data_IF_779354461596
#
_entry.id   IF_779354461596
#
_cell.length_a   1.000
_cell.length_b   1.000
_cell.length_c   1.000
_cell.angle_alpha   90.00
_cell.angle_beta   90.00
_cell.angle_gamma   90.00
#
_symmetry.space_group_name_H-M   'P 1'
#
loop_
_entity.id
_entity.type
_entity.pdbx_description
1 polymer ?
#
# COMPACT_ATOMS: atom_id res chain seq x y z
N UNK A 1 38.28 7.50 -36.32
CA UNK A 1 36.93 8.53 -35.25
C UNK A 1 37.95 9.80 -35.38
N UNK A 2 37.47 10.52 -35.46
CA UNK A 2 38.29 11.96 -35.35
C UNK A 2 38.08 12.68 -34.36
N UNK A 3 40.14 12.42 -33.73
CA UNK A 3 40.19 12.53 -32.87
C UNK A 3 40.13 14.15 -31.98
N UNK A 4 39.55 14.80 -32.55
CA UNK A 4 39.79 16.49 -32.68
C UNK A 4 38.94 16.97 -31.81
N UNK A 5 39.32 17.89 -30.47
CA UNK A 5 38.34 18.40 -29.60
C UNK A 5 37.04 19.66 -30.82
N UNK A 6 36.11 19.32 -30.65
CA UNK A 6 34.83 20.71 -31.02
C UNK A 6 35.10 21.76 -30.48
N UNK A 7 35.60 21.96 -29.49
CA UNK A 7 36.15 23.27 -28.70
C UNK A 7 37.09 24.42 -29.65
N UNK A 8 38.06 23.67 -30.03
CA UNK A 8 39.23 24.06 -30.35
C UNK A 8 39.86 23.80 -31.60
N UNK A 9 39.34 22.17 -32.17
CA UNK A 9 39.61 21.56 -33.46
C UNK A 9 41.43 21.00 -33.27
N UNK A 10 41.49 21.27 -32.28
CA UNK A 10 43.21 20.73 -32.14
C UNK A 10 43.14 19.55 -31.77
N UNK A 11 44.11 18.31 -32.06
CA UNK A 11 44.44 16.84 -31.82
C UNK A 11 43.95 16.49 -30.20
N UNK A 12 43.31 15.53 -29.53
CA UNK A 12 43.30 15.11 -28.17
C UNK A 12 44.00 14.06 -27.58
N UNK A 13 44.85 14.20 -26.66
CA UNK A 13 45.17 12.78 -26.29
C UNK A 13 44.20 12.14 -25.27
N UNK A 14 44.25 10.81 -25.63
CA UNK A 14 43.31 9.70 -25.33
C UNK A 14 42.76 9.73 -23.45
N UNK A 15 44.51 9.84 -23.05
CA UNK A 15 44.90 10.32 -21.58
C UNK A 15 44.07 11.40 -21.00
N UNK A 16 44.11 12.44 -21.28
CA UNK A 16 43.51 13.86 -20.60
C UNK A 16 42.12 14.40 -21.53
N UNK A 17 41.05 13.16 -21.53
CA UNK A 17 39.90 13.61 -22.29
C UNK A 17 39.06 13.37 -21.38
N UNK A 18 37.35 14.05 -21.46
CA UNK A 18 36.68 13.72 -21.27
C UNK A 18 35.60 13.26 -23.19
N UNK A 19 34.72 12.67 -22.85
CA UNK A 19 33.75 12.32 -24.48
C UNK A 19 32.36 13.15 -23.97
N UNK A 20 32.05 13.32 -25.23
CA UNK A 20 30.63 14.35 -25.24
C UNK A 20 30.08 13.22 -25.13
N UNK A 21 29.06 12.68 -24.11
CA UNK A 21 27.72 11.75 -24.33
C UNK A 21 26.71 11.36 -25.26
N UNK A 22 27.11 11.97 -25.86
CA UNK A 22 25.46 12.87 -27.18
C UNK A 22 26.62 12.16 -28.34
N UNK A 23 27.52 13.04 -28.85
CA UNK A 23 28.58 12.63 -30.25
C UNK A 23 29.51 11.57 -30.41
N UNK A 24 29.96 11.69 -28.66
CA UNK A 24 31.07 10.08 -28.41
C UNK A 24 32.53 11.18 -28.64
N UNK A 25 32.65 12.65 -29.09
CA UNK A 25 33.74 13.16 -29.26
C UNK A 25 34.87 13.70 -28.49
N UNK A 26 35.84 13.08 -28.48
CA UNK A 26 37.15 13.54 -27.10
C UNK A 26 36.77 15.24 -27.15
N UNK A 27 37.56 15.52 -25.91
CA UNK A 27 37.42 17.30 -25.65
C UNK A 27 38.49 17.48 -24.51
N UNK A 28 39.07 18.47 -24.50
CA UNK A 28 40.34 19.04 -23.69
C UNK A 28 39.30 18.82 -22.08
N UNK A 29 40.03 19.24 -21.19
CA UNK A 29 39.10 19.82 -19.98
C UNK A 29 39.83 21.14 -20.15
N UNK A 30 40.47 21.93 -20.92
CA UNK A 30 41.14 23.07 -20.74
C UNK A 30 39.91 23.52 -22.01
N UNK A 31 39.62 23.28 -22.51
CA UNK A 31 38.77 23.74 -23.92
C UNK A 31 37.13 24.03 -22.86
N UNK A 32 36.87 23.11 -21.98
CA UNK A 32 35.58 23.36 -21.05
C UNK A 32 35.84 23.65 -19.81
N UNK A 33 36.65 24.48 -19.76
CA UNK A 33 37.23 25.66 -18.86
C UNK A 33 37.47 25.07 -17.57
N UNK A 34 37.48 23.77 -17.48
CA UNK A 34 37.50 23.04 -16.45
C UNK A 34 39.09 22.50 -15.97
N UNK A 35 39.32 22.64 -14.26
CA UNK A 35 40.45 22.41 -13.76
C UNK A 35 40.43 20.70 -13.88
N UNK A 36 41.50 20.17 -13.49
CA UNK A 36 41.31 18.67 -13.51
C UNK A 36 41.25 17.89 -13.03
N UNK A 37 41.14 18.53 -11.59
CA UNK A 37 40.17 17.97 -10.45
C UNK A 37 39.08 17.85 -10.83
N UNK A 38 38.62 18.38 -11.18
CA UNK A 38 36.65 19.22 -11.67
C UNK A 38 36.77 18.19 -12.67
N UNK A 39 37.17 18.37 -13.73
CA UNK A 39 37.16 17.11 -14.49
C UNK A 39 36.64 15.43 -14.32
N UNK A 40 37.77 15.04 -12.90
CA UNK A 40 37.86 14.23 -12.55
C UNK A 40 36.56 13.91 -11.81
N UNK A 41 36.42 14.68 -11.18
CA UNK A 41 35.12 14.25 -10.20
C UNK A 41 33.74 14.80 -11.23
N UNK A 42 33.90 14.63 -12.05
CA UNK A 42 32.84 15.06 -13.39
C UNK A 42 32.55 13.65 -13.88
N UNK A 43 33.87 12.99 -14.38
CA UNK A 43 33.94 11.67 -14.79
C UNK A 43 33.48 10.61 -13.81
N UNK A 44 33.60 10.99 -12.67
CA UNK A 44 33.39 9.96 -11.30
C UNK A 44 31.58 10.29 -11.33
N UNK A 45 31.50 11.09 -11.44
CA UNK A 45 29.61 11.26 -11.13
C UNK A 45 28.66 10.77 -12.54
N UNK A 46 29.43 10.60 -13.59
CA UNK A 46 28.91 10.35 -14.56
C UNK A 46 28.95 8.65 -14.65
N UNK A 47 29.95 8.57 -14.09
CA UNK A 47 30.18 6.88 -13.79
C UNK A 47 28.91 6.83 -12.63
N UNK A 48 29.10 7.39 -11.83
CA UNK A 48 27.94 7.26 -10.78
C UNK A 48 26.56 7.39 -10.98
N UNK A 49 26.10 8.16 -11.87
CA UNK A 49 24.52 8.26 -12.86
C UNK A 49 24.94 8.61 -13.69
N UNK A 50 23.58 7.70 -14.58
CA UNK A 50 23.30 7.61 -15.55
C UNK A 50 22.06 8.83 -15.77
N UNK A 51 22.03 9.90 -14.90
CA UNK A 51 21.51 11.14 -15.23
C UNK A 51 22.56 12.25 -15.59
N UNK A 52 24.26 12.55 -15.34
CA UNK A 52 24.57 13.30 -15.48
C UNK A 52 25.79 12.77 -17.19
N UNK A 53 25.13 14.10 -17.77
CA UNK A 53 25.47 13.87 -19.06
C UNK A 53 26.62 14.80 -19.31
N UNK A 54 27.61 14.89 -20.27
CA UNK A 54 28.49 15.53 -20.20
C UNK A 54 28.48 15.47 -21.82
N UNK A 55 28.64 16.84 -21.95
CA UNK A 55 27.71 17.83 -23.62
C UNK A 55 29.42 18.70 -24.61
N UNK A 56 29.42 18.23 -25.58
CA UNK A 56 30.28 18.80 -25.99
C UNK A 56 29.46 20.24 -26.48
N UNK A 57 30.04 21.60 -26.61
CA UNK A 57 29.63 23.08 -27.14
C UNK A 57 28.89 23.13 -28.33
N UNK A 58 28.85 22.16 -29.26
CA UNK A 58 28.03 21.86 -30.51
C UNK A 58 26.67 21.10 -29.84
N UNK A 59 27.37 19.74 -29.25
CA UNK A 59 25.63 19.27 -28.34
C UNK A 59 24.62 20.14 -27.52
N UNK A 60 25.70 20.69 -26.97
CA UNK A 60 24.83 21.98 -25.59
C UNK A 60 24.14 23.11 -26.78
N UNK A 61 25.03 23.44 -27.66
CA UNK A 61 24.48 24.79 -28.14
C UNK A 61 22.56 23.80 -28.84
N UNK A 62 23.02 22.87 -29.65
CA UNK A 62 21.56 22.21 -29.84
C UNK A 62 21.06 21.44 -29.36
N UNK A 63 21.36 20.85 -28.39
CA UNK A 63 20.06 21.00 -27.44
C UNK A 63 19.51 22.09 -26.30
N UNK A 64 20.20 23.42 -26.80
CA UNK A 64 19.67 24.60 -26.28
C UNK A 64 18.80 24.79 -26.79
N UNK A 65 18.96 25.32 -28.28
CA UNK A 65 18.82 25.24 -29.47
C UNK A 65 16.97 24.32 -29.64
N UNK A 66 17.05 23.13 -29.34
CA UNK A 66 15.67 22.40 -29.04
C UNK A 66 15.31 22.88 -28.13
N UNK A 67 15.85 23.17 -26.70
CA UNK A 67 15.18 23.88 -25.93
C UNK A 67 14.43 24.88 -25.58
N UNK A 68 14.99 26.12 -26.83
CA UNK A 68 14.59 26.84 -27.31
C UNK A 68 13.11 27.11 -27.85
N UNK A 69 13.16 26.31 -28.99
CA UNK A 69 12.27 26.22 -29.51
C UNK A 69 10.83 25.10 -28.90
N UNK A 70 10.82 24.47 -28.05
CA UNK A 70 10.15 23.99 -27.58
C UNK A 70 10.13 24.51 -26.29
N UNK A 71 8.41 24.96 -25.81
CA UNK A 71 8.14 25.37 -24.95
C UNK A 71 8.98 25.40 -23.64
N UNK A 72 8.37 26.24 -22.72
CA UNK A 72 9.80 26.03 -21.20
C UNK A 72 9.72 24.35 -20.97
N UNK A 73 11.08 23.64 -20.39
CA UNK A 73 11.54 22.68 -20.19
C UNK A 73 10.08 22.27 -19.44
N UNK A 74 9.56 22.91 -18.71
CA UNK A 74 8.45 22.50 -17.89
C UNK A 74 7.34 21.76 -18.63
N UNK A 75 6.85 22.58 -19.99
CA UNK A 75 5.89 22.31 -20.75
C UNK A 75 5.68 20.88 -21.18
N UNK A 76 7.17 21.07 -21.59
CA UNK A 76 7.57 19.40 -22.89
C UNK A 76 7.60 18.62 -21.62
N UNK A 77 8.07 18.65 -20.34
CA UNK A 77 7.90 17.83 -19.24
C UNK A 77 6.51 17.06 -19.09
N UNK A 78 5.95 18.10 -18.45
CA UNK A 78 4.61 18.20 -18.34
C UNK A 78 3.65 17.48 -18.61
N UNK A 79 3.81 17.78 -20.84
CA UNK A 79 3.03 16.89 -21.65
C UNK A 79 3.43 15.42 -22.04
N UNK A 80 4.77 14.89 -21.43
CA UNK A 80 5.30 13.56 -21.76
C UNK A 80 4.92 13.36 -20.65
N UNK A 81 4.72 13.62 -19.37
CA UNK A 81 4.35 12.84 -18.43
C UNK A 81 2.62 12.83 -18.32
N UNK A 82 2.57 14.24 -18.88
CA UNK A 82 0.79 13.57 -18.86
C UNK A 82 -0.04 12.38 -20.00
N UNK A 83 0.87 12.56 -21.02
CA UNK A 83 0.84 11.20 -22.00
C UNK A 83 1.06 10.20 -21.40
N UNK A 84 2.41 10.09 -20.99
CA UNK A 84 2.55 8.79 -20.32
C UNK A 84 1.75 8.20 -19.41
N UNK A 85 1.04 9.52 -18.22
CA UNK A 85 0.01 9.02 -17.01
C UNK A 85 -1.64 8.59 -18.20
N UNK A 86 -1.71 9.03 -19.23
CA UNK A 86 -3.26 8.75 -20.20
C UNK A 86 -2.94 7.19 -20.20
N UNK A 87 -1.78 7.12 -20.97
CA UNK A 87 -1.72 5.61 -21.21
C UNK A 87 -1.61 4.59 -20.23
N UNK A 88 -1.13 4.64 -19.55
CA UNK A 88 -0.93 3.85 -18.02
C UNK A 88 -2.15 3.97 -17.46
N UNK A 89 -2.91 4.86 -17.54
CA UNK A 89 -5.05 5.34 -17.17
C UNK A 89 -5.46 4.15 -17.91
N UNK A 90 -5.31 4.43 -19.32
CA UNK A 90 -6.40 3.31 -20.65
C UNK A 90 -5.64 1.88 -20.43
N UNK A 91 -4.85 1.75 -20.04
CA UNK A 91 -4.21 -0.16 -19.62
C UNK A 91 -5.03 -0.39 -18.27
N UNK A 92 -5.06 0.15 -17.59
CA UNK A 92 -5.84 0.40 -16.02
C UNK A 92 -7.33 -0.01 -16.42
N UNK A 93 -7.86 1.13 -17.07
CA UNK A 93 -9.45 1.07 -17.74
C UNK A 93 -9.84 -0.38 -18.10
N UNK A 94 -8.89 -0.76 -19.06
CA UNK A 94 -9.05 -2.39 -20.08
C UNK A 94 -9.23 -3.25 -18.79
N UNK A 95 -8.08 -3.59 -18.18
CA UNK A 95 -7.93 -4.23 -17.10
C UNK A 95 -9.51 -4.03 -16.19
N UNK A 96 -9.96 -3.01 -15.71
CA UNK A 96 -11.15 -3.01 -14.90
C UNK A 96 -12.29 -3.59 -15.80
N UNK A 97 -12.52 -3.28 -16.99
CA UNK A 97 -13.34 -3.31 -18.05
C UNK A 97 -13.55 -5.03 -17.94
N UNK A 98 -12.42 -5.71 -17.70
CA UNK A 98 -11.91 -7.28 -18.21
C UNK A 98 -12.52 -7.65 -17.41
N UNK A 99 -11.67 -7.59 -15.85
CA UNK A 99 -12.16 -8.22 -14.41
C UNK A 99 -13.78 -8.32 -14.40
N UNK A 100 -14.63 -6.88 -14.49
CA UNK A 100 -15.84 -6.75 -14.66
C UNK A 100 -16.59 -7.90 -15.38
N UNK A 101 -16.26 -8.23 -16.25
CA UNK A 101 -16.87 -9.15 -17.51
C UNK A 101 -16.77 -10.25 -16.58
N UNK A 102 -15.39 -10.94 -16.25
CA UNK A 102 -15.51 -12.23 -15.66
C UNK A 102 -16.15 -12.41 -14.20
N UNK A 103 -16.41 -11.59 -13.62
CA UNK A 103 -17.13 -11.24 -12.18
C UNK A 103 -18.86 -11.30 -12.22
N UNK A 104 -18.85 -10.62 -14.12
CA UNK A 104 -20.18 -10.95 -14.61
C UNK A 104 -20.60 -12.47 -14.97
N UNK A 105 -19.34 -12.69 -15.47
CA UNK A 105 -19.59 -14.55 -15.83
C UNK A 105 -19.77 -15.62 -14.10
N UNK A 106 -19.10 -15.38 -13.13
CA UNK A 106 -18.99 -16.09 -12.42
C UNK A 106 -20.60 -15.95 -11.36
N UNK A 107 -21.30 -14.62 -11.65
CA UNK A 107 -22.39 -14.33 -11.24
C UNK A 107 -23.41 -14.92 -11.75
N UNK A 108 -23.28 -15.12 -12.95
CA UNK A 108 -24.53 -15.95 -13.86
C UNK A 108 -24.20 -17.54 -13.65
N UNK A 109 -22.71 -17.87 -13.68
CA UNK A 109 -22.95 -19.30 -12.96
C UNK A 109 -23.31 -19.26 -11.73
N UNK A 110 -23.23 -18.68 -10.34
CA UNK A 110 -23.29 -19.10 -9.45
C UNK A 110 -25.07 -18.86 -9.23
N UNK A 111 -25.41 -18.33 -9.98
CA UNK A 111 -26.84 -18.21 -10.45
C UNK A 111 -27.82 -19.58 -10.45
N UNK A 112 -26.95 -20.06 -11.83
CA UNK A 112 -27.69 -21.59 -12.23
C UNK A 112 -27.00 -22.52 -11.24
N UNK A 113 -25.60 -22.54 -10.37
CA UNK A 113 -25.73 -23.68 -9.23
C UNK A 113 -26.87 -23.37 -8.18
N UNK A 114 -27.13 -22.12 -8.11
CA UNK A 114 -28.51 -21.64 -7.04
C UNK A 114 -29.25 -22.79 -7.20
N UNK A 115 -29.72 -22.10 -8.47
CA UNK A 115 -31.00 -23.16 -9.39
C UNK A 115 -31.03 -24.53 -9.67
N UNK A 116 -29.69 -25.42 -9.54
CA UNK A 116 -29.54 -26.70 -9.54
C UNK A 116 -29.33 -26.99 -7.68
N UNK A 117 -29.51 -25.95 -6.80
CA UNK A 117 -29.63 -26.63 -5.90
C UNK A 117 -30.62 -26.98 -5.32
N UNK A 118 -31.82 -25.92 -5.46
CA UNK A 118 -33.15 -25.20 -5.47
C UNK A 118 -34.39 -26.71 -6.36
N UNK A 119 -33.80 -26.76 -7.36
CA UNK A 119 -34.35 -27.70 -8.26
C UNK A 119 -34.16 -29.43 -7.65
N UNK A 120 -33.24 -29.75 -7.27
CA UNK A 120 -32.75 -31.41 -6.78
C UNK A 120 -33.81 -31.68 -5.30
N UNK A 121 -33.74 -30.66 -4.60
CA UNK A 121 -34.46 -31.05 -3.09
C UNK A 121 -35.78 -30.66 -2.98
N UNK A 122 -36.95 -31.68 -3.43
CA UNK A 122 -38.04 -31.63 -2.81
C UNK A 122 -38.20 -31.85 -1.46
N UNK A 123 -38.62 -31.10 -0.42
CA UNK A 123 -39.52 -31.60 0.67
C UNK A 123 -38.48 -31.05 2.11
N UNK A 124 -37.09 -30.35 2.20
CA UNK A 124 -36.24 -29.88 2.65
C UNK A 124 -36.27 -28.21 2.67
N UNK A 125 -36.81 -27.46 3.75
CA UNK A 125 -37.02 -26.02 4.13
C UNK A 125 -38.18 -25.13 3.24
N UNK A 126 -39.58 -25.84 3.60
CA UNK A 126 -40.39 -24.89 3.81
C UNK A 126 -40.19 -23.76 5.17
N UNK A 127 -38.72 -23.25 4.88
CA UNK A 127 -38.32 -21.98 5.86
C UNK A 127 -37.19 -20.62 5.40
N UNK A 128 -37.82 -20.33 4.06
CA UNK A 128 -37.07 -19.29 3.91
C UNK A 128 -37.86 -17.77 3.47
N UNK A 129 -38.88 -17.59 4.13
CA UNK A 129 -39.06 -16.24 4.74
C UNK A 129 -38.13 -15.05 5.15
N UNK A 130 -36.90 -14.63 4.48
CA UNK A 130 -36.81 -13.28 3.93
C UNK A 130 -35.15 -13.37 3.03
N UNK A 131 -35.77 -12.15 2.20
CA UNK A 131 -34.38 -12.28 1.07
C UNK A 131 -33.32 -11.51 2.17
N UNK A 132 -31.99 -11.71 1.78
CA UNK A 132 -31.40 -11.41 2.77
C UNK A 132 -30.76 -9.83 2.18
N UNK A 133 -31.20 -8.68 2.70
CA UNK A 133 -31.23 -7.53 2.50
C UNK A 133 -29.52 -7.53 2.58
N UNK A 134 -28.86 -6.60 1.58
CA UNK A 134 -27.38 -6.22 0.98
C UNK A 134 -26.41 -6.95 2.31
N UNK A 135 -25.81 -7.71 1.79
CA UNK A 135 -24.42 -8.11 2.44
C UNK A 135 -23.53 -6.98 2.38
N UNK A 136 -23.69 -5.74 2.51
CA UNK A 136 -22.83 -4.70 2.83
C UNK A 136 -23.31 -3.58 3.59
N UNK A 137 -24.08 -4.20 4.83
CA UNK A 137 -23.99 -3.39 5.98
C UNK A 137 -22.71 -3.72 6.82
N UNK A 138 -22.54 -2.79 7.38
CA UNK A 138 -21.20 -2.75 8.33
C UNK A 138 -20.90 -3.46 9.13
N UNK A 139 -22.29 -3.79 10.17
CA UNK A 139 -22.46 -5.04 10.77
C UNK A 139 -21.97 -6.67 10.77
N UNK A 140 -22.05 -6.47 9.08
CA UNK A 140 -22.00 -8.07 8.44
C UNK A 140 -20.30 -7.97 8.16
N UNK A 141 -19.65 -6.96 7.97
CA UNK A 141 -18.23 -6.74 8.08
C UNK A 141 -17.51 -6.77 9.29
N UNK A 142 -18.54 -6.70 10.44
CA UNK A 142 -17.05 -6.12 11.29
C UNK A 142 -17.62 -7.80 12.22
N UNK A 143 -16.48 -8.49 11.20
CA UNK A 143 -16.26 -9.89 12.09
C UNK A 143 -15.81 -9.79 13.72
N UNK A 144 -16.43 -10.00 14.81
CA UNK A 144 -15.74 -9.81 16.08
C UNK A 144 -14.67 -10.81 16.49
N UNK A 145 -13.65 -10.45 16.03
CA UNK A 145 -12.43 -11.12 16.09
C UNK A 145 -12.31 -10.35 17.24
N UNK A 146 -11.34 -11.19 18.38
CA UNK A 146 -11.20 -10.86 19.57
C UNK A 146 -9.70 -10.14 19.41
N UNK A 147 -9.31 -9.04 19.63
CA UNK A 147 -7.63 -8.52 19.77
C UNK A 147 -7.27 -8.47 20.99
N UNK A 148 -6.42 -8.88 21.18
CA UNK A 148 -5.06 -9.28 22.54
C UNK A 148 -4.04 -8.06 22.25
N UNK A 149 -4.05 -7.35 22.77
CA UNK A 149 -2.66 -6.64 22.78
C UNK A 149 -1.44 -7.39 24.05
N UNK A 150 -0.12 -7.21 23.11
CA UNK A 150 0.60 -7.27 24.19
C UNK A 150 2.24 -6.44 23.81
N UNK A 151 2.15 -5.89 24.86
CA UNK A 151 3.15 -4.31 25.17
C UNK A 151 4.12 -4.84 25.72
N UNK A 152 5.61 -4.89 25.51
CA UNK A 152 6.28 -4.81 26.79
C UNK A 152 6.73 -3.65 27.79
N UNK A 153 6.64 -3.58 29.15
CA UNK A 153 6.65 -2.69 29.96
C UNK A 153 8.20 -2.00 29.64
N UNK A 154 9.36 -2.19 29.21
CA UNK A 154 10.11 -1.86 28.29
C UNK A 154 9.87 -1.16 26.75
N UNK A 155 9.39 -0.13 26.99
CA UNK A 155 8.96 0.61 25.31
C UNK A 155 10.46 1.11 24.39
N UNK A 156 11.41 0.77 25.10
CA UNK A 156 12.79 0.53 24.11
C UNK A 156 13.06 -0.24 23.41
N UNK A 157 11.86 -1.87 23.94
CA UNK A 157 11.90 -2.91 22.96
C UNK A 157 12.07 -2.75 21.53
N UNK A 158 12.45 -3.92 21.07
CA UNK A 158 11.81 -3.98 19.51
C UNK A 158 10.97 -4.99 19.24
N UNK A 159 9.78 -4.64 18.34
CA UNK A 159 8.74 -5.63 18.25
C UNK A 159 9.32 -6.84 17.84
N UNK A 160 10.22 -7.04 17.24
CA UNK A 160 10.99 -8.66 17.00
C UNK A 160 11.09 -9.45 18.06
N UNK A 161 11.65 -8.22 19.02
CA UNK A 161 11.89 -9.23 20.41
C UNK A 161 10.59 -8.99 21.36
N UNK A 162 9.72 -8.99 20.79
CA UNK A 162 8.05 -8.93 21.81
C UNK A 162 7.50 -10.62 20.82
N UNK A 163 7.82 -10.38 19.26
CA UNK A 163 6.99 -11.30 18.81
C UNK A 163 7.81 -12.76 19.27
N UNK A 164 9.43 -12.85 19.47
CA UNK A 164 10.26 -13.63 19.68
C UNK A 164 9.56 -14.33 20.74
N UNK A 165 9.73 -13.39 22.17
CA UNK A 165 8.68 -13.99 23.63
C UNK A 165 7.84 -14.50 23.69
N UNK A 166 7.07 -13.62 22.93
CA UNK A 166 5.65 -14.68 22.60
C UNK A 166 5.32 -15.97 22.00
N UNK A 167 5.79 -15.99 21.20
CA UNK A 167 6.09 -17.55 20.32
C UNK A 167 7.23 -18.84 21.35
N UNK A 168 8.09 -18.51 22.25
CA UNK A 168 8.57 -19.03 23.27
C UNK A 168 7.92 -19.45 24.27
N UNK A 169 7.08 -18.19 24.74
CA UNK A 169 6.51 -18.64 25.90
C UNK A 169 4.52 -18.48 25.71
N UNK A 170 4.51 -18.39 24.66
CA UNK A 170 2.93 -19.47 24.34
C UNK A 170 3.16 -20.27 23.22
N UNK A 171 2.63 -21.58 23.77
CA UNK A 171 2.55 -22.64 22.66
C UNK A 171 1.38 -22.58 22.07
N UNK A 172 0.71 -21.61 20.64
CA UNK A 172 -0.18 -21.46 20.06
C UNK A 172 -0.67 -23.31 19.30
N UNK A 173 0.23 -23.95 19.24
CA UNK A 173 -0.53 -25.38 18.60
C UNK A 173 -0.58 -26.01 19.77
N UNK A 174 -0.06 -26.46 20.72
CA UNK A 174 -0.50 -27.21 21.71
C UNK A 174 -2.15 -27.14 22.40
N UNK A 175 -2.24 -25.63 22.81
CA UNK A 175 -3.34 -25.25 23.22
C UNK A 175 -4.58 -24.46 22.31
N UNK A 176 -4.35 -25.50 20.69
CA UNK A 176 -5.32 -25.24 19.54
C UNK A 176 -5.65 -23.22 19.32
N UNK A 177 -4.84 -22.60 19.19
CA UNK A 177 -4.88 -21.29 19.48
C UNK A 177 -4.68 -20.65 17.63
N UNK A 178 -5.76 -20.45 17.28
CA UNK A 178 -6.20 -20.06 16.01
C UNK A 178 -5.60 -18.72 16.10
N UNK A 179 -4.97 -18.07 15.54
CA UNK A 179 -4.56 -16.59 15.19
C UNK A 179 -4.43 -16.30 13.93
N UNK A 180 -5.72 -15.54 13.72
CA UNK A 180 -5.81 -15.07 12.26
C UNK A 180 -4.54 -13.81 11.66
N UNK A 181 -4.69 -13.00 12.79
CA UNK A 181 -3.21 -11.69 12.27
C UNK A 181 -2.71 -11.38 13.24
N UNK A 182 -1.27 -11.07 13.22
CA UNK A 182 -0.07 -10.55 14.21
C UNK A 182 -0.17 -8.79 13.46
N UNK A 183 0.11 -7.79 13.99
CA UNK A 183 0.23 -6.91 13.82
C UNK A 183 1.49 -6.27 14.86
N UNK A 184 2.51 -5.17 13.95
CA UNK A 184 3.27 -4.45 15.11
C UNK A 184 2.09 -3.25 15.76
N UNK A 185 2.56 -2.37 16.80
CA UNK A 185 2.15 -1.33 17.63
C UNK A 185 3.27 -0.93 17.99
N UNK A 186 2.68 0.49 18.17
CA UNK A 186 3.64 1.45 19.13
C UNK A 186 4.61 0.72 20.39
N UNK A 187 6.08 1.36 20.92
CA UNK A 187 6.53 0.80 21.59
C UNK A 187 6.80 -0.70 22.12
N UNK A 188 7.25 -1.17 20.50
CA UNK A 188 7.71 -2.61 20.38
C UNK A 188 6.34 -3.63 20.69
N UNK A 189 5.15 -3.34 20.79
CA UNK A 189 3.92 -3.79 21.21
C UNK A 189 3.60 -4.69 19.83
N UNK A 190 2.65 -5.80 20.08
CA UNK A 190 2.25 -6.45 19.44
C UNK A 190 0.47 -6.52 19.50
N UNK A 191 -0.42 -6.29 18.69
CA UNK A 191 -1.60 -6.62 18.59
C UNK A 191 -2.39 -8.32 17.97
N UNK A 192 -2.76 -9.08 18.15
CA UNK A 192 -2.90 -10.72 17.73
C UNK A 192 -4.44 -10.29 17.92
N UNK A 193 -4.54 -10.62 16.51
CA UNK A 193 -6.50 -11.11 16.09
C UNK A 193 -6.43 -12.45 16.50
N UNK A 194 -7.61 -13.31 16.94
CA UNK A 194 -7.90 -14.29 17.39
C UNK A 194 -9.49 -15.03 16.48
N UNK A 195 -9.61 -15.84 15.92
CA UNK A 195 -10.50 -16.44 15.00
C UNK A 195 -11.96 -16.28 15.92
N UNK A 196 -11.85 -16.29 17.49
CA UNK A 196 -13.09 -16.39 17.69
C UNK A 196 -12.71 -15.91 19.02
N UNK A 197 -13.83 -16.11 20.26
CA UNK A 197 -13.57 -15.28 21.13
C UNK A 197 -13.16 -16.44 22.61
N UNK A 198 -13.12 -17.70 22.37
CA UNK A 198 -12.89 -18.37 22.86
C UNK A 198 -11.41 -18.76 22.87
N UNK A 199 -10.98 -18.61 21.72
CA UNK A 199 -9.43 -18.83 21.31
C UNK A 199 -8.68 -17.43 22.06
N UNK A 200 -9.41 -16.04 21.90
CA UNK A 200 -8.85 -15.01 22.50
C UNK A 200 -8.95 -15.29 24.07
N UNK A 201 -9.95 -15.24 24.78
CA UNK A 201 -9.93 -15.96 25.97
C UNK A 201 -8.58 -16.50 26.53
N UNK A 202 -8.67 -17.81 25.95
CA UNK A 202 -7.44 -18.93 25.74
C UNK A 202 -6.34 -17.89 25.79
N UNK A 203 -5.55 -17.39 24.91
CA UNK A 203 -4.48 -16.60 24.47
C UNK A 203 -4.55 -15.69 25.79
N UNK A 204 -5.32 -14.89 25.98
CA UNK A 204 -5.01 -13.68 27.14
C UNK A 204 -4.53 -14.29 28.28
N UNK A 205 -5.56 -16.00 28.82
CA UNK A 205 -4.91 -16.03 30.16
C UNK A 205 -3.59 -16.88 29.79
N UNK A 206 -3.39 -17.40 29.05
CA UNK A 206 -2.17 -18.00 28.85
C UNK A 206 -0.69 -16.79 28.62
N UNK A 207 -1.42 -16.17 28.23
CA UNK A 207 -0.02 -14.72 28.14
C UNK A 207 0.25 -13.78 29.09
N UNK A 208 -1.22 -13.80 30.02
CA UNK A 208 -0.64 -13.05 31.39
C UNK A 208 -0.37 -14.01 31.82
N UNK A 209 -0.23 -15.18 32.53
CA UNK A 209 0.28 -16.57 33.07
C UNK A 209 1.71 -16.41 32.74
N UNK A 210 2.32 -16.25 31.66
CA UNK A 210 3.85 -16.54 31.40
C UNK A 210 4.86 -15.44 30.61
N UNK A 211 3.88 -13.95 30.74
CA UNK A 211 4.40 -13.08 30.04
C UNK A 211 4.47 -11.95 31.29
N UNK A 212 3.00 -11.73 32.25
CA UNK A 212 2.73 -10.61 32.75
C UNK A 212 3.82 -9.95 33.97
N UNK A 213 5.20 -10.28 33.64
CA UNK A 213 6.01 -9.96 34.34
C UNK A 213 6.72 -9.03 33.36
N UNK A 214 6.76 -9.53 32.53
CA UNK A 214 8.03 -8.13 31.77
C UNK A 214 6.58 -7.11 30.58
N UNK A 215 5.42 -7.88 30.26
CA UNK A 215 4.49 -7.51 29.53
C UNK A 215 3.03 -7.15 30.26
N UNK A 216 2.29 -6.14 29.62
CA UNK A 216 1.32 -5.78 29.80
C UNK A 216 0.36 -6.29 28.75
N UNK A 217 -0.62 -6.84 28.96
CA UNK A 217 -1.81 -7.89 28.50
C UNK A 217 -3.29 -7.30 28.55
N UNK A 218 -3.20 -6.95 27.28
CA UNK A 218 -5.21 -6.41 27.42
C UNK A 218 -5.72 -7.02 26.32
N UNK A 219 -6.54 -6.97 26.67
CA UNK A 219 -8.18 -7.15 25.15
C UNK A 219 -8.40 -6.12 25.08
N UNK A 220 -8.33 -6.00 23.24
CA UNK A 220 -8.63 -4.76 23.01
C UNK A 220 -10.30 -4.92 23.08
N UNK A 221 -11.15 -4.02 23.91
CA UNK A 221 -11.98 -3.77 23.92
C UNK A 221 -12.62 -3.19 22.30
N UNK A 222 -13.45 -3.99 21.67
CA UNK A 222 -13.93 -3.41 20.12
C UNK A 222 -14.58 -2.12 20.83
N UNK A 223 -13.92 -1.22 19.66
CA UNK A 223 -14.94 0.32 19.79
C UNK A 223 -16.15 -0.03 18.96
N UNK A 224 -17.30 0.47 20.02
CA UNK A 224 -18.64 0.30 19.61
C UNK A 224 -18.61 1.65 19.01
N UNK A 225 -18.75 2.07 17.42
CA UNK A 225 -18.75 2.68 16.70
C UNK A 225 -19.64 4.00 17.27
N UNK A 226 -19.59 5.02 17.37
CA UNK A 226 -20.19 5.83 18.36
C UNK A 226 -20.74 6.73 16.80
N UNK A 227 -22.02 6.53 16.35
CA UNK A 227 -22.96 6.97 15.28
C UNK A 227 -23.64 8.27 15.65
N UNK A 228 -22.63 9.67 15.22
CA UNK A 228 -23.24 10.91 14.93
C UNK A 228 -24.67 11.06 14.13
N UNK A 229 -25.94 11.28 14.40
CA UNK A 229 -26.66 11.65 13.62
C UNK A 229 -27.08 12.72 13.88
N UNK A 230 -27.46 13.43 12.02
CA UNK A 230 -27.27 14.86 11.95
C UNK A 230 -28.32 15.55 11.38
N UNK A 231 -29.17 16.30 11.11
CA UNK A 231 -30.23 16.70 10.77
C UNK A 231 -31.86 16.25 11.12
N UNK A 232 -31.62 15.68 12.96
CA UNK A 232 -32.82 15.55 13.33
C UNK A 232 -33.64 16.93 13.41
N UNK A 233 -34.64 17.20 12.87
CA UNK A 233 -35.95 18.25 13.06
C UNK A 233 -35.84 18.31 15.19
N UNK A 234 -35.63 19.60 15.43
CA UNK A 234 -35.62 20.02 17.03
C UNK A 234 -37.31 19.17 17.15
N UNK A 235 -37.54 18.87 18.56
CA UNK A 235 -38.74 18.11 18.96
C UNK A 235 -38.82 17.08 19.41
N UNK A 236 -38.16 15.94 18.17
CA UNK A 236 -38.41 13.88 18.53
C UNK A 236 -37.58 13.90 19.95
N UNK A 237 -38.28 13.63 20.89
CA UNK A 237 -37.90 12.70 22.10
C UNK A 237 -36.81 11.64 22.15
N UNK A 238 -35.92 11.42 22.87
CA UNK A 238 -35.23 10.35 22.95
C UNK A 238 -35.51 8.82 22.47
N UNK A 239 -36.96 8.49 23.12
CA UNK A 239 -37.65 7.20 23.01
C UNK A 239 -37.98 6.79 21.70
N UNK A 240 -38.89 7.84 20.94
CA UNK A 240 -39.07 7.30 19.70
C UNK A 240 -37.82 7.35 18.55
N UNK A 241 -37.46 7.86 19.03
CA UNK A 241 -35.81 8.13 18.15
C UNK A 241 -35.07 7.21 18.17
N UNK A 242 -34.62 6.51 19.39
CA UNK A 242 -34.02 5.41 19.73
C UNK A 242 -34.50 4.07 19.43
N UNK A 243 -36.33 4.25 19.26
CA UNK A 243 -36.72 2.96 18.86
C UNK A 243 -37.44 3.05 17.36
N UNK A 244 -36.80 3.87 16.39
CA UNK A 244 -37.05 3.89 15.27
C UNK A 244 -35.30 3.25 14.68
N UNK A 245 -34.19 3.77 15.18
CA UNK A 245 -33.04 3.30 14.81
C UNK A 245 -32.96 1.84 15.75
N UNK A 246 -33.27 1.47 16.48
CA UNK A 246 -34.10 0.07 16.90
C UNK A 246 -34.64 -0.91 15.67
N UNK A 247 -35.60 0.17 15.07
CA UNK A 247 -36.62 -0.63 13.70
C UNK A 247 -35.93 -0.87 12.53
N UNK A 248 -34.86 0.06 12.39
CA UNK A 248 -34.23 0.18 11.61
C UNK A 248 -32.97 -0.93 11.28
N UNK A 249 -32.28 -0.91 12.50
CA UNK A 249 -31.27 -1.93 12.89
C UNK A 249 -31.32 -3.25 13.55
N UNK A 250 -32.58 -4.46 13.19
CA UNK A 250 -33.37 -5.03 14.08
C UNK A 250 -31.62 -6.28 14.59
N UNK A 251 -31.18 -6.26 13.58
CA UNK A 251 -29.41 -7.15 13.22
C UNK A 251 -28.27 -6.31 15.07
N UNK A 252 -28.57 -5.11 14.99
CA UNK A 252 -27.51 -4.28 15.82
C UNK A 252 -28.29 -4.95 17.93
N UNK A 253 -29.16 -5.48 17.68
CA UNK A 253 -29.93 -5.07 18.65
C UNK A 253 -30.58 -6.39 19.22
N UNK A 254 -29.57 -7.75 19.25
CA UNK A 254 -29.42 -8.76 20.33
C UNK A 254 -28.80 -8.73 21.51
#
# INVERSE_FOLDING_TARGET
MDNKCPGCTAEVDANISLHCDACNRPMHYSCLALAADVAAACDRARRMSSHVKILCADCDNNFRSFVSHSGSIEEVFTEKLRNLIKEEYKELITDIKSLRSEVNVLKESNIDLVKLLTSGNGDVVATAKSLPLGKNSYASKVVVEKKIVVKPKNTAQSVTKTRSDVLKNVNIIEEEIAITKVKPVSSGGLIISCKDENCGKKLQQIASTSLAQNYDIREVNVLYPRVRVVGIPGGMSESPFLSYLKKQNPDLIS
#
